data_IF_340590449138
#
_entry.id   IF_340590449138
#
_cell.length_a   1.000
_cell.length_b   1.000
_cell.length_c   1.000
_cell.angle_alpha   90.00
_cell.angle_beta   90.00
_cell.angle_gamma   90.00
#
_symmetry.space_group_name_H-M   'P 1'
#
loop_
_entity.id
_entity.type
_entity.pdbx_description
1 polymer ?
#
# COMPACT_ATOMS: atom_id res chain seq x y z
N UNK A 1 67.79 31.91 -31.09
CA UNK A 1 68.15 30.97 -31.74
C UNK A 1 66.68 30.40 -31.88
N UNK A 2 66.55 30.80 -33.62
CA UNK A 2 65.48 30.42 -34.40
C UNK A 2 65.96 28.38 -34.92
N UNK A 3 64.92 27.56 -34.67
CA UNK A 3 65.18 26.03 -35.73
C UNK A 3 64.28 26.10 -36.93
N UNK A 4 64.69 26.63 -37.92
CA UNK A 4 64.14 25.87 -39.08
C UNK A 4 64.29 24.63 -39.46
N UNK A 5 63.48 23.98 -39.50
CA UNK A 5 63.12 22.88 -40.30
C UNK A 5 62.20 22.14 -41.85
N UNK A 6 63.47 22.02 -42.48
CA UNK A 6 62.91 22.24 -43.67
C UNK A 6 61.85 20.68 -44.33
N UNK A 7 60.77 21.16 -45.20
CA UNK A 7 59.62 20.84 -45.46
C UNK A 7 60.25 19.89 -46.50
N UNK A 8 60.22 18.68 -46.80
CA UNK A 8 60.03 17.89 -48.22
C UNK A 8 59.17 17.33 -48.30
N UNK A 9 58.64 17.81 -49.61
CA UNK A 9 57.10 17.58 -50.30
C UNK A 9 57.71 16.54 -51.34
N UNK A 10 57.14 15.18 -50.87
CA UNK A 10 56.71 14.16 -52.10
C UNK A 10 55.70 14.22 -52.61
N UNK A 11 55.91 13.95 -54.31
CA UNK A 11 55.03 13.98 -54.93
C UNK A 11 54.61 12.12 -54.99
N UNK A 12 53.31 12.24 -54.55
CA UNK A 12 52.02 11.19 -55.22
C UNK A 12 51.62 11.01 -56.30
N UNK A 13 51.72 9.64 -57.31
CA UNK A 13 50.77 10.08 -59.00
C UNK A 13 49.57 9.96 -58.76
N UNK A 14 48.98 9.89 -59.84
CA UNK A 14 47.80 10.46 -59.90
C UNK A 14 47.01 8.46 -59.98
N UNK A 15 46.60 8.35 -58.86
CA UNK A 15 45.40 7.57 -58.98
C UNK A 15 44.38 7.53 -60.00
N UNK A 16 43.67 6.52 -60.69
CA UNK A 16 42.68 6.33 -61.35
C UNK A 16 41.53 6.68 -61.02
N UNK A 17 40.38 7.20 -61.67
CA UNK A 17 39.05 7.42 -61.43
C UNK A 17 38.32 6.26 -61.37
N UNK A 18 38.43 5.24 -60.18
CA UNK A 18 37.75 4.09 -60.00
C UNK A 18 36.47 4.26 -59.18
N UNK A 19 35.46 4.07 -59.62
CA UNK A 19 33.91 3.36 -58.99
C UNK A 19 33.54 4.14 -57.91
N UNK A 20 32.39 5.44 -58.33
CA UNK A 20 31.79 5.98 -57.81
C UNK A 20 30.09 4.55 -57.68
N UNK A 21 30.90 3.65 -56.74
CA UNK A 21 29.93 2.54 -56.39
C UNK A 21 29.69 2.07 -55.07
N UNK A 22 30.56 2.97 -54.19
CA UNK A 22 30.88 2.38 -52.45
C UNK A 22 29.32 3.05 -51.93
N UNK A 23 28.97 3.93 -52.36
CA UNK A 23 27.91 4.46 -51.55
C UNK A 23 26.42 3.98 -51.62
N UNK A 24 26.49 2.78 -52.72
CA UNK A 24 25.03 1.86 -52.92
C UNK A 24 25.18 0.79 -51.72
N UNK A 25 26.35 -0.17 -51.92
CA UNK A 25 27.32 -1.16 -51.32
C UNK A 25 26.91 -0.50 -49.34
N UNK A 26 27.36 0.07 -49.48
CA UNK A 26 27.79 0.31 -47.77
C UNK A 26 25.90 0.66 -47.22
N UNK A 27 25.33 1.31 -48.03
CA UNK A 27 24.11 0.94 -47.65
C UNK A 27 22.96 -0.25 -47.69
N UNK A 28 23.32 -0.40 -48.39
CA UNK A 28 22.63 -2.35 -48.70
C UNK A 28 23.23 -3.27 -47.62
N UNK A 29 24.51 -2.47 -46.78
CA UNK A 29 25.40 -3.74 -45.81
C UNK A 29 24.58 -2.80 -44.57
N UNK A 30 24.16 -2.29 -44.67
CA UNK A 30 23.01 -1.24 -43.29
C UNK A 30 21.93 -2.17 -42.91
N UNK A 31 20.81 -1.68 -44.34
CA UNK A 31 19.74 -2.04 -44.64
C UNK A 31 19.78 -3.66 -43.80
N UNK A 32 20.72 -4.90 -44.50
CA UNK A 32 20.80 -5.86 -43.91
C UNK A 32 21.40 -6.16 -42.97
N UNK A 33 22.40 -5.50 -42.28
CA UNK A 33 22.44 -5.13 -40.62
C UNK A 33 21.41 -4.89 -39.83
N UNK A 34 20.13 -3.76 -40.18
CA UNK A 34 19.21 -3.68 -39.75
C UNK A 34 18.20 -4.67 -39.33
N UNK A 35 18.25 -5.18 -40.90
CA UNK A 35 17.04 -6.19 -41.03
C UNK A 35 17.70 -7.91 -40.45
N UNK A 36 19.02 -7.99 -39.70
CA UNK A 36 19.28 -9.10 -39.20
C UNK A 36 19.45 -8.96 -37.87
N UNK A 37 19.38 -7.47 -37.19
CA UNK A 37 19.35 -6.82 -36.09
C UNK A 37 17.84 -7.00 -35.36
N UNK A 38 16.85 -7.80 -36.42
CA UNK A 38 15.55 -7.59 -35.82
C UNK A 38 15.24 -6.27 -34.52
N UNK A 39 15.56 -4.93 -35.42
CA UNK A 39 15.25 -3.80 -34.31
C UNK A 39 13.58 -3.24 -33.96
N UNK A 40 13.39 -4.48 -32.93
CA UNK A 40 12.06 -4.42 -32.32
C UNK A 40 11.69 -2.94 -31.90
N UNK A 41 10.95 -2.26 -32.56
CA UNK A 41 10.19 -0.88 -32.48
C UNK A 41 9.31 -1.60 -30.99
N UNK A 42 9.32 -0.72 -29.89
CA UNK A 42 8.61 -1.50 -28.51
C UNK A 42 8.01 0.09 -28.00
N UNK A 43 6.77 0.00 -27.89
CA UNK A 43 6.34 0.75 -26.93
C UNK A 43 6.44 1.11 -25.71
N UNK A 44 6.59 2.12 -24.59
CA UNK A 44 6.09 2.34 -23.01
C UNK A 44 5.02 1.64 -22.84
N UNK A 45 4.06 1.03 -23.37
CA UNK A 45 3.29 0.50 -22.87
C UNK A 45 3.66 -1.23 -23.20
N UNK A 46 4.52 -1.58 -23.52
CA UNK A 46 4.67 -2.79 -23.62
C UNK A 46 6.10 -3.36 -22.79
N UNK A 47 6.76 -2.20 -22.91
CA UNK A 47 8.27 -2.17 -21.70
C UNK A 47 7.26 -2.26 -20.47
N UNK A 48 6.35 -1.46 -20.08
CA UNK A 48 5.89 -1.78 -18.81
C UNK A 48 4.96 -2.89 -18.09
N UNK A 49 4.54 -3.30 -19.23
CA UNK A 49 3.14 -4.39 -19.28
C UNK A 49 4.34 -5.57 -19.38
N UNK A 50 5.23 -5.41 -19.90
CA UNK A 50 6.05 -6.33 -20.02
C UNK A 50 6.38 -7.48 -18.66
N UNK A 51 6.49 -8.49 -18.12
CA UNK A 51 6.61 -10.01 -16.82
C UNK A 51 7.81 -9.55 -16.80
N UNK A 52 8.22 -9.75 -15.58
CA UNK A 52 9.59 -10.51 -14.95
C UNK A 52 10.03 -11.81 -15.44
N UNK A 53 9.02 -12.19 -15.99
CA UNK A 53 9.45 -14.06 -16.71
C UNK A 53 10.04 -14.36 -15.31
N UNK A 54 10.26 -16.11 -16.20
CA UNK A 54 11.37 -16.58 -15.38
C UNK A 54 11.27 -17.54 -14.09
N UNK A 55 12.29 -17.71 -13.49
CA UNK A 55 12.59 -18.06 -11.73
C UNK A 55 12.86 -16.40 -11.18
N UNK A 56 12.68 -16.15 -10.14
CA UNK A 56 13.55 -15.51 -9.45
C UNK A 56 14.68 -16.34 -9.05
N UNK A 57 15.91 -15.31 -8.50
CA UNK A 57 17.01 -15.91 -8.09
C UNK A 57 17.03 -16.22 -7.07
N UNK A 58 17.60 -17.64 -6.65
CA UNK A 58 17.65 -18.52 -5.42
C UNK A 58 18.48 -17.89 -4.85
N UNK A 59 18.07 -18.21 -3.19
CA UNK A 59 18.61 -18.07 -1.95
C UNK A 59 20.55 -18.58 -2.01
N UNK A 60 21.32 -17.82 -1.32
CA UNK A 60 22.66 -19.13 -1.24
C UNK A 60 22.17 -20.02 -0.20
N UNK A 61 21.45 -19.76 0.91
CA UNK A 61 20.74 -20.61 2.02
C UNK A 61 19.68 -20.46 2.39
N UNK A 62 19.29 -21.22 3.20
CA UNK A 62 17.63 -20.77 3.81
C UNK A 62 18.15 -20.08 5.00
N UNK A 63 19.28 -19.98 5.07
CA UNK A 63 19.30 -19.29 6.75
C UNK A 63 19.57 -17.64 6.35
N UNK A 64 19.90 -16.89 5.25
CA UNK A 64 19.72 -16.01 4.71
C UNK A 64 17.94 -15.45 5.23
N UNK A 65 18.75 -14.34 5.84
CA UNK A 65 17.66 -13.35 6.31
C UNK A 65 15.81 -13.94 6.47
N UNK A 66 15.89 -14.78 7.15
CA UNK A 66 14.90 -15.93 7.81
C UNK A 66 13.50 -15.40 8.83
N UNK A 67 13.85 -14.12 9.16
CA UNK A 67 13.33 -13.34 10.41
C UNK A 67 12.34 -11.80 10.24
N UNK A 68 11.45 -12.01 10.79
CA UNK A 68 10.27 -10.85 10.84
C UNK A 68 10.91 -10.54 11.86
N UNK A 69 10.76 -8.69 12.06
CA UNK A 69 10.50 -8.01 13.85
C UNK A 69 9.14 -8.55 14.18
N UNK A 70 9.49 -8.93 15.84
CA UNK A 70 8.05 -8.75 16.12
C UNK A 70 7.53 -7.24 16.84
N UNK A 71 6.76 -6.78 17.28
CA UNK A 71 5.89 -5.77 17.75
C UNK A 71 7.54 -5.01 18.51
N UNK A 72 7.63 -3.74 18.30
CA UNK A 72 8.30 -2.51 19.15
C UNK A 72 7.51 -2.74 20.25
N UNK A 73 8.45 -1.64 21.18
CA UNK A 73 7.93 -1.34 22.57
C UNK A 73 7.03 0.01 22.39
N UNK A 74 6.75 1.17 21.35
CA UNK A 74 6.39 1.94 21.11
C UNK A 74 4.54 1.00 20.15
N UNK A 75 5.00 0.17 19.14
CA UNK A 75 3.72 -0.40 18.87
C UNK A 75 2.63 -1.21 19.43
N UNK A 76 3.32 -1.67 20.80
CA UNK A 76 2.81 -2.27 22.23
C UNK A 76 1.81 -1.28 22.57
N UNK A 77 2.18 0.06 23.07
CA UNK A 77 1.61 1.27 23.42
C UNK A 77 0.66 1.86 22.26
N UNK A 78 0.19 1.05 21.40
CA UNK A 78 -0.73 1.90 20.34
C UNK A 78 -2.00 1.75 21.16
N UNK A 79 -2.84 3.57 20.78
CA UNK A 79 -3.95 3.31 21.26
C UNK A 79 -5.04 2.83 20.51
N UNK A 80 -6.20 1.79 21.43
CA UNK A 80 -7.22 1.55 20.05
C UNK A 80 -7.07 2.10 18.37
N UNK A 81 -7.16 3.51 18.60
CA UNK A 81 -7.26 4.05 17.46
C UNK A 81 -6.14 4.09 16.44
N UNK A 82 -4.91 4.24 17.32
CA UNK A 82 -3.68 3.53 16.56
C UNK A 82 -3.55 2.12 15.73
N UNK A 83 -4.17 1.29 16.29
CA UNK A 83 -3.91 -0.03 16.34
C UNK A 83 -4.51 -0.64 14.99
N UNK A 84 -4.32 -1.36 14.36
CA UNK A 84 -4.43 -2.50 13.07
C UNK A 84 -5.81 -3.27 13.84
N UNK A 85 -7.11 -3.39 13.13
CA UNK A 85 -8.50 -3.32 13.66
C UNK A 85 -9.07 -4.45 13.01
N UNK A 86 -9.12 -4.72 11.62
CA UNK A 86 -9.78 -5.34 10.31
C UNK A 86 -8.91 -5.53 9.22
N UNK A 87 -8.79 -6.68 8.59
CA UNK A 87 -7.97 -6.76 7.24
C UNK A 87 -9.47 -7.26 6.56
N UNK A 88 -9.26 -7.11 5.02
CA UNK A 88 -10.02 -7.64 4.30
C UNK A 88 -9.36 -7.92 3.05
N UNK A 89 -9.61 -8.97 1.89
CA UNK A 89 -9.17 -8.79 0.71
C UNK A 89 -9.75 -7.48 -0.16
N UNK A 90 -8.70 -7.43 -1.45
CA UNK A 90 -9.88 -6.37 -2.44
C UNK A 90 -8.95 -6.97 -3.68
N UNK A 91 -9.15 -8.08 -4.66
CA UNK A 91 -8.68 -8.48 -5.19
C UNK A 91 -8.81 -7.59 -6.50
N UNK A 92 -9.38 -7.31 -6.72
CA UNK A 92 -9.74 -6.03 -7.92
C UNK A 92 -8.65 -4.63 -7.54
N UNK A 93 -8.38 -4.94 -7.03
CA UNK A 93 -7.39 -3.87 -6.45
C UNK A 93 -6.08 -3.34 -7.28
N UNK A 94 -5.53 -4.10 -7.91
CA UNK A 94 -4.17 -4.01 -8.74
C UNK A 94 -4.36 -3.39 -10.04
N UNK A 95 -5.81 -4.12 -10.73
CA UNK A 95 -6.38 -4.16 -12.10
C UNK A 95 -6.88 -2.91 -11.63
N UNK A 96 -7.88 -2.28 -10.91
CA UNK A 96 -8.36 -1.05 -10.65
C UNK A 96 -7.64 -0.13 -10.49
N UNK A 97 -6.26 0.11 -9.91
CA UNK A 97 -5.27 1.28 -10.39
C UNK A 97 -4.49 1.27 -11.52
N UNK A 98 -4.41 0.37 -12.27
CA UNK A 98 -4.08 -0.15 -13.78
C UNK A 98 -5.09 0.94 -14.69
N UNK A 99 -6.63 0.46 -14.41
CA UNK A 99 -7.75 0.95 -15.16
C UNK A 99 -7.55 2.53 -15.11
N UNK A 100 -7.12 3.03 -13.57
CA UNK A 100 -7.30 4.56 -13.69
C UNK A 100 -6.13 5.31 -14.08
N UNK A 101 -5.30 4.33 -13.63
CA UNK A 101 -3.67 5.35 -14.62
C UNK A 101 -3.78 5.26 -16.47
N UNK A 102 -4.64 3.65 -16.82
CA UNK A 102 -4.38 3.93 -18.39
C UNK A 102 -5.63 4.93 -18.72
N UNK A 103 -6.46 5.11 -17.66
CA UNK A 103 -7.16 6.48 -18.11
C UNK A 103 -6.91 7.91 -18.13
N UNK A 104 -5.99 7.71 -17.52
CA UNK A 104 -5.32 9.39 -16.82
C UNK A 104 -4.50 9.88 -18.70
N UNK A 105 -4.96 11.03 -19.16
CA UNK A 105 -4.74 11.88 -20.53
C UNK A 105 -3.08 11.65 -21.19
N UNK A 106 -2.30 12.28 -19.46
CA UNK A 106 -0.93 12.49 -20.05
C UNK A 106 -0.30 10.84 -20.12
N UNK A 107 -0.86 9.58 -19.32
CA UNK A 107 -0.32 8.46 -19.42
C UNK A 107 -0.95 7.77 -20.55
N UNK A 108 -1.53 8.16 -20.99
CA UNK A 108 -2.08 7.44 -22.65
C UNK A 108 -1.36 8.27 -23.72
N UNK A 109 -1.00 9.14 -23.28
CA UNK A 109 0.00 9.79 -24.49
C UNK A 109 1.80 9.53 -24.38
N UNK A 110 2.18 9.59 -22.98
CA UNK A 110 3.17 8.53 -22.76
C UNK A 110 3.29 6.71 -22.93
N UNK A 111 2.55 6.61 -22.93
CA UNK A 111 2.19 4.94 -23.05
C UNK A 111 2.27 4.49 -24.60
N UNK A 112 1.66 5.24 -24.94
CA UNK A 112 1.90 5.18 -26.63
C UNK A 112 3.21 5.54 -27.83
N UNK A 113 3.97 6.51 -26.54
CA UNK A 113 5.37 6.46 -27.57
C UNK A 113 6.06 5.38 -27.70
N UNK A 114 6.73 5.43 -29.47
CA UNK A 114 7.43 4.79 -29.82
C UNK A 114 8.77 4.88 -29.39
N UNK A 115 9.02 3.81 -28.96
CA UNK A 115 10.84 3.82 -28.99
C UNK A 115 12.25 2.93 -29.21
N UNK A 116 12.69 4.04 -30.76
CA UNK A 116 13.38 3.53 -31.76
C UNK A 116 14.66 2.85 -30.45
N UNK A 117 14.97 1.35 -30.90
CA UNK A 117 16.50 1.55 -30.53
C UNK A 117 17.66 2.51 -31.08
N UNK A 118 17.49 3.01 -32.00
CA UNK A 118 17.86 3.45 -33.04
C UNK A 118 18.27 4.99 -32.51
N UNK A 119 17.14 6.01 -31.95
CA UNK A 119 17.05 6.89 -31.29
C UNK A 119 17.53 6.89 -29.89
N UNK A 120 18.63 7.99 -29.48
CA UNK A 120 19.09 7.83 -27.85
C UNK A 120 18.42 7.97 -27.02
N UNK A 121 17.07 9.04 -27.00
CA UNK A 121 16.19 9.27 -26.22
C UNK A 121 15.50 7.90 -25.73
N UNK A 122 15.03 7.35 -27.24
CA UNK A 122 13.67 5.76 -26.85
C UNK A 122 14.97 5.02 -26.08
N UNK A 123 15.88 4.53 -26.69
CA UNK A 123 17.25 3.55 -26.26
C UNK A 123 17.19 3.96 -24.74
N UNK A 124 17.17 5.10 -24.30
CA UNK A 124 17.66 4.90 -23.17
C UNK A 124 16.28 4.93 -21.69
N UNK A 125 14.71 5.54 -22.44
CA UNK A 125 13.76 5.20 -21.63
C UNK A 125 13.77 3.71 -21.82
N UNK A 126 14.06 2.93 -22.56
CA UNK A 126 13.55 1.42 -23.11
C UNK A 126 14.62 0.33 -21.86
N UNK A 127 16.05 1.02 -21.76
CA UNK A 127 16.29 0.43 -20.97
C UNK A 127 16.35 0.62 -19.32
N UNK A 128 15.67 1.96 -19.24
CA UNK A 128 15.14 2.17 -17.95
C UNK A 128 14.44 1.70 -17.32
N UNK A 129 13.06 1.23 -18.40
CA UNK A 129 11.97 0.59 -18.12
C UNK A 129 12.06 -1.15 -18.43
N UNK A 130 12.57 -1.39 -19.39
CA UNK A 130 12.35 -2.67 -19.67
C UNK A 130 12.88 -3.77 -18.77
N UNK A 131 12.28 -4.90 -18.14
CA UNK A 131 12.94 -5.80 -16.77
C UNK A 131 14.01 -6.26 -17.61
N UNK A 132 14.10 -6.92 -18.84
CA UNK A 132 15.30 -7.18 -19.08
C UNK A 132 16.56 -6.54 -19.13
N UNK A 133 16.92 -5.01 -19.20
CA UNK A 133 17.57 -4.16 -18.91
C UNK A 133 17.46 -3.66 -18.01
N UNK A 134 16.64 -3.92 -17.15
CA UNK A 134 15.95 -3.19 -15.60
C UNK A 134 17.33 -4.49 -14.96
N UNK A 135 18.27 -3.72 -13.84
CA UNK A 135 18.75 -5.17 -12.82
C UNK A 135 19.81 -5.22 -13.29
N UNK A 136 20.04 -5.24 -14.82
CA UNK A 136 21.60 -5.83 -15.45
C UNK A 136 23.06 -5.88 -14.51
N UNK A 137 23.64 -6.63 -14.16
CA UNK A 137 25.07 -6.61 -13.10
C UNK A 137 24.57 -6.73 -11.61
N UNK A 138 23.05 -7.10 -11.48
CA UNK A 138 23.05 -8.03 -10.16
C UNK A 138 23.10 -9.35 -9.65
N UNK A 139 23.74 -9.48 -8.31
CA UNK A 139 23.73 -10.87 -8.39
C UNK A 139 22.72 -11.90 -8.86
N UNK A 140 22.77 -13.00 -9.67
CA UNK A 140 22.45 -13.94 -10.12
C UNK A 140 21.48 -14.89 -8.84
N UNK A 141 22.15 -14.75 -7.74
CA UNK A 141 22.09 -15.27 -6.32
C UNK A 141 21.84 -14.73 -5.05
N UNK A 142 21.06 -14.73 -4.53
CA UNK A 142 20.51 -13.92 -3.25
C UNK A 142 21.50 -14.26 -1.96
N UNK A 143 22.30 -13.16 -1.14
CA UNK A 143 23.22 -13.46 -0.59
C UNK A 143 23.10 -12.59 0.97
N UNK A 144 21.80 -11.98 0.92
CA UNK A 144 21.55 -10.53 1.86
C UNK A 144 19.92 -10.39 1.46
N UNK A 145 19.26 -9.82 2.85
CA UNK A 145 18.38 -8.74 2.50
C UNK A 145 18.86 -7.68 1.19
N UNK A 146 19.94 -6.91 1.42
CA UNK A 146 20.22 -5.67 0.48
C UNK A 146 20.43 -6.71 -1.47
N UNK A 147 20.32 -8.00 -1.36
CA UNK A 147 20.21 -8.50 -2.77
C UNK A 147 18.81 -8.42 -2.83
N UNK A 148 17.89 -8.48 -2.34
CA UNK A 148 16.45 -9.00 -2.83
C UNK A 148 15.87 -7.45 -2.87
N UNK A 149 16.41 -6.41 -2.00
CA UNK A 149 16.03 -5.18 -2.17
C UNK A 149 16.49 -4.67 -3.52
N UNK A 150 17.05 -4.56 -3.73
CA UNK A 150 18.43 -4.21 -5.13
C UNK A 150 17.67 -4.83 -6.14
N UNK A 151 17.35 -6.42 -6.27
CA UNK A 151 16.09 -6.21 -7.06
C UNK A 151 15.35 -5.77 -7.56
N UNK A 152 14.42 -5.67 -6.11
CA UNK A 152 13.05 -4.97 -6.53
C UNK A 152 12.82 -3.80 -6.94
N UNK A 153 14.04 -2.62 -5.91
CA UNK A 153 14.28 -1.29 -6.26
C UNK A 153 14.58 -1.51 -7.85
N UNK A 154 15.68 -2.01 -8.22
CA UNK A 154 16.38 -1.61 -9.88
C UNK A 154 15.16 -2.46 -11.26
N UNK A 155 14.64 -3.71 -10.59
CA UNK A 155 13.42 -4.02 -11.79
C UNK A 155 12.34 -3.64 -11.69
N UNK A 156 11.71 -2.70 -10.45
CA UNK A 156 10.03 -2.39 -10.57
C UNK A 156 10.54 -1.32 -9.91
N UNK A 157 10.77 -1.02 -8.90
CA UNK A 157 10.31 0.59 -8.15
C UNK A 157 11.07 1.30 -8.56
N UNK A 158 12.15 1.67 -9.00
CA UNK A 158 12.43 2.57 -9.45
C UNK A 158 12.68 3.04 -11.24
N UNK A 159 11.68 2.02 -11.99
CA UNK A 159 11.70 1.72 -12.89
C UNK A 159 10.26 2.22 -12.81
N UNK A 160 9.48 2.14 -12.03
CA UNK A 160 7.50 2.51 -11.86
C UNK A 160 8.34 3.90 -11.82
N UNK A 161 8.91 4.40 -10.49
CA UNK A 161 8.94 6.11 -10.36
C UNK A 161 9.32 7.05 -11.46
N UNK A 162 10.72 5.79 -12.03
CA UNK A 162 10.82 6.84 -13.74
C UNK A 162 9.49 7.24 -14.35
N UNK A 163 9.07 5.91 -14.58
CA UNK A 163 8.28 5.81 -15.54
C UNK A 163 7.05 6.98 -15.41
N UNK A 164 6.68 7.41 -13.66
CA UNK A 164 5.79 8.28 -13.12
C UNK A 164 6.41 9.63 -13.83
N UNK A 165 7.59 9.95 -13.33
CA UNK A 165 8.59 10.95 -13.73
C UNK A 165 8.28 11.43 -15.07
N UNK A 166 8.45 10.89 -16.11
CA UNK A 166 8.35 10.97 -17.57
C UNK A 166 7.12 11.43 -17.83
N UNK A 167 5.81 10.49 -17.50
CA UNK A 167 4.24 10.56 -17.48
C UNK A 167 3.98 11.92 -17.02
N UNK A 168 4.54 12.39 -15.86
CA UNK A 168 4.16 13.92 -15.47
C UNK A 168 5.06 15.04 -15.96
N UNK A 169 6.12 15.08 -16.56
CA UNK A 169 6.75 15.92 -17.52
C UNK A 169 6.27 15.49 -19.17
N UNK A 170 5.24 15.05 -19.64
CA UNK A 170 4.79 14.93 -20.92
C UNK A 170 3.97 16.13 -21.04
N UNK A 171 4.22 16.89 -22.27
CA UNK A 171 3.46 18.18 -22.59
C UNK A 171 4.05 19.45 -21.81
N UNK A 172 5.14 19.49 -20.84
CA UNK A 172 5.02 20.18 -19.79
C UNK A 172 6.74 20.25 -20.02
N UNK A 173 7.10 22.05 -19.91
CA UNK A 173 8.74 22.70 -20.35
C UNK A 173 9.66 22.93 -19.51
N UNK A 174 8.44 23.12 -17.51
CA UNK A 174 9.29 23.23 -16.48
C UNK A 174 9.66 22.07 -16.00
N UNK A 175 10.97 21.68 -15.77
CA UNK A 175 11.03 20.29 -14.89
C UNK A 175 10.11 20.46 -13.20
N UNK A 176 9.22 19.85 -13.34
CA UNK A 176 8.48 19.80 -12.36
C UNK A 176 9.28 19.40 -10.84
N UNK A 177 9.02 19.51 -9.64
CA UNK A 177 9.37 18.84 -8.52
C UNK A 177 9.22 16.98 -8.50
N UNK A 178 9.85 16.21 -8.74
CA UNK A 178 9.29 14.91 -9.18
C UNK A 178 9.53 14.20 -8.37
N UNK A 179 8.03 13.31 -7.88
CA UNK A 179 8.18 11.87 -6.91
C UNK A 179 9.73 11.15 -7.23
N UNK A 180 10.02 10.76 -5.95
CA UNK A 180 11.14 9.49 -6.16
C UNK A 180 11.36 8.47 -5.12
N UNK A 181 11.35 7.34 -5.30
CA UNK A 181 11.95 6.51 -3.76
C UNK A 181 13.28 6.84 -3.51
N UNK A 182 13.14 6.28 -1.92
CA UNK A 182 14.43 6.70 -1.46
C UNK A 182 14.16 5.83 -0.31
N UNK A 183 15.70 5.53 0.30
CA UNK A 183 15.58 4.58 1.88
C UNK A 183 14.76 5.67 2.80
N UNK A 184 14.40 5.51 3.86
CA UNK A 184 14.22 6.11 5.29
C UNK A 184 14.71 6.82 6.34
N UNK A 185 14.81 7.38 6.33
CA UNK A 185 15.55 8.02 8.13
C UNK A 185 14.83 6.89 9.11
N UNK A 186 14.93 6.54 10.01
CA UNK A 186 14.73 5.98 11.11
C UNK A 186 14.26 6.73 12.02
N UNK A 187 13.20 6.61 12.86
CA UNK A 187 12.93 6.91 14.47
C UNK A 187 13.05 6.11 15.47
N UNK A 188 13.60 6.55 16.43
CA UNK A 188 13.88 5.60 16.98
C UNK A 188 12.68 4.78 17.86
N UNK A 189 12.23 3.70 17.97
CA UNK A 189 10.86 2.93 18.21
C UNK A 189 9.89 3.02 16.91
N UNK A 190 9.95 3.74 16.16
CA UNK A 190 9.13 3.41 15.07
C UNK A 190 9.68 2.50 13.91
N UNK A 191 8.74 1.85 13.50
CA UNK A 191 8.76 0.90 12.17
C UNK A 191 9.49 1.21 10.77
N UNK A 192 10.86 1.48 10.45
CA UNK A 192 11.53 1.77 9.44
C UNK A 192 11.05 0.74 8.00
N UNK A 193 10.35 1.88 7.21
CA UNK A 193 9.98 0.67 5.84
C UNK A 193 11.52 0.84 4.94
N UNK A 194 11.66 -0.19 4.49
CA UNK A 194 13.14 -0.30 3.49
C UNK A 194 12.98 0.51 2.28
N UNK A 195 12.11 0.99 2.03
CA UNK A 195 11.88 2.28 0.94
C UNK A 195 10.25 3.08 1.34
N UNK A 196 10.56 4.43 0.78
CA UNK A 196 9.69 5.19 0.55
C UNK A 196 9.27 5.66 -0.76
N UNK A 197 8.16 6.24 -1.22
CA UNK A 197 7.78 6.81 -2.33
C UNK A 197 7.55 8.52 -1.85
N UNK A 198 8.21 9.26 -1.99
CA UNK A 198 8.38 10.51 -1.69
C UNK A 198 7.69 11.68 -2.38
N UNK A 199 6.74 12.18 -2.37
CA UNK A 199 5.64 13.01 -3.38
C UNK A 199 6.47 14.53 -3.30
N UNK A 200 6.57 15.25 -4.89
CA UNK A 200 7.08 16.46 -4.96
C UNK A 200 6.96 17.56 -3.66
N UNK A 201 8.10 18.41 -3.95
CA UNK A 201 7.80 19.78 -2.88
C UNK A 201 7.62 19.44 -1.17
N UNK A 202 7.32 18.31 -1.08
CA UNK A 202 6.98 18.37 0.58
C UNK A 202 7.35 17.54 1.33
N UNK A 203 8.61 16.73 0.78
CA UNK A 203 9.15 15.39 1.33
C UNK A 203 8.36 14.54 1.99
N UNK A 204 7.40 14.39 1.40
CA UNK A 204 5.94 13.77 2.88
C UNK A 204 6.33 12.03 1.76
N UNK A 205 6.48 11.05 2.61
CA UNK A 205 6.16 9.82 2.10
C UNK A 205 4.67 9.26 2.03
N UNK A 206 4.18 9.24 1.09
CA UNK A 206 3.39 9.05 -0.06
C UNK A 206 3.11 6.98 -0.06
N UNK A 207 4.08 6.39 -0.33
CA UNK A 207 3.77 5.24 -0.30
C UNK A 207 5.18 4.27 0.35
N UNK A 208 4.90 3.25 0.74
CA UNK A 208 5.89 2.20 1.53
C UNK A 208 6.49 1.56 0.93
N UNK A 209 7.56 1.05 0.81
CA UNK A 209 8.19 -0.53 0.54
C UNK A 209 8.92 -1.25 1.54
N UNK A 210 8.75 -2.44 1.75
CA UNK A 210 8.71 -3.62 2.52
C UNK A 210 9.30 -4.51 1.81
N UNK A 211 11.01 -4.77 1.81
CA UNK A 211 11.39 -6.07 1.14
C UNK A 211 11.62 -7.21 1.93
N UNK A 212 11.36 -8.36 1.99
CA UNK A 212 12.04 -9.65 2.24
C UNK A 212 12.74 -10.41 1.68
N UNK A 213 12.87 -11.43 1.81
CA UNK A 213 13.84 -12.64 1.21
C UNK A 213 12.65 -13.47 1.03
N UNK A 214 12.86 -14.33 -0.06
CA UNK A 214 12.20 -15.55 -0.37
C UNK A 214 11.97 -16.66 0.87
N UNK A 215 12.88 -16.76 1.40
CA UNK A 215 12.90 -17.11 3.09
C UNK A 215 12.23 -16.66 4.14
N UNK A 216 11.74 -15.06 4.24
CA UNK A 216 10.76 -15.04 5.11
C UNK A 216 9.67 -14.76 5.04
N UNK A 217 9.59 -14.79 3.24
CA UNK A 217 8.30 -14.40 2.84
C UNK A 217 8.06 -15.59 1.92
N UNK A 218 7.95 -16.46 2.05
CA UNK A 218 7.34 -17.56 1.01
C UNK A 218 6.31 -17.37 0.07
N UNK A 219 6.22 -17.79 -1.00
CA UNK A 219 4.57 -17.61 -1.52
C UNK A 219 3.45 -18.23 -0.75
N UNK A 220 3.47 -19.49 -0.58
CA UNK A 220 2.99 -20.34 0.73
C UNK A 220 2.59 -19.22 1.90
N UNK A 221 2.96 -18.13 2.15
CA UNK A 221 2.93 -17.81 3.62
C UNK A 221 1.99 -17.18 3.68
N UNK A 222 1.38 -16.24 2.79
CA UNK A 222 0.38 -15.73 2.50
C UNK A 222 -1.36 -16.16 2.00
N UNK A 223 -0.91 -17.34 1.31
CA UNK A 223 -1.80 -17.89 0.40
C UNK A 223 -2.91 -18.61 0.94
N UNK A 224 -2.43 -19.03 2.41
CA UNK A 224 -3.61 -19.22 3.65
C UNK A 224 -4.49 -18.06 3.96
N UNK A 225 -4.16 -17.13 4.33
CA UNK A 225 -4.99 -15.97 4.76
C UNK A 225 -6.01 -15.30 3.56
N UNK A 226 -4.90 -15.14 2.30
CA UNK A 226 -5.65 -14.43 1.29
C UNK A 226 -6.62 -15.28 0.95
N UNK A 227 -6.84 -16.81 0.87
CA UNK A 227 -7.86 -17.03 0.36
C UNK A 227 -9.15 -17.50 1.63
N UNK A 228 -8.57 -17.39 2.63
CA UNK A 228 -9.50 -17.29 3.40
C UNK A 228 -10.36 -15.93 3.97
N UNK A 229 -9.27 -14.78 3.34
CA UNK A 229 -9.83 -13.51 3.67
C UNK A 229 -10.96 -13.44 1.82
N UNK A 230 -10.21 -13.87 0.76
CA UNK A 230 -11.39 -14.19 -0.22
C UNK A 230 -12.94 -14.57 0.13
N UNK A 231 -12.72 -15.80 0.78
CA UNK A 231 -13.88 -16.90 1.45
C UNK A 231 -15.22 -15.89 1.76
N UNK A 232 -14.41 -15.16 3.07
CA UNK A 232 -15.06 -14.23 3.76
C UNK A 232 -15.77 -12.80 2.77
N UNK A 233 -14.83 -12.32 1.93
CA UNK A 233 -15.64 -11.30 1.30
C UNK A 233 -16.35 -11.80 0.38
N UNK A 234 -16.50 -13.34 -0.37
CA UNK A 234 -17.34 -13.54 -0.98
C UNK A 234 -18.81 -14.48 -0.55
N UNK A 235 -18.81 -14.47 0.43
CA UNK A 235 -19.95 -15.16 1.39
C UNK A 235 -20.86 -14.43 2.16
N UNK A 236 -19.55 -13.05 3.30
CA UNK A 236 -20.34 -12.91 4.02
C UNK A 236 -20.36 -11.20 4.22
N UNK A 237 -19.08 -10.73 2.82
CA UNK A 237 -18.74 -9.03 2.41
C UNK A 237 -18.18 -8.65 4.15
N UNK A 238 -17.89 -9.46 4.51
CA UNK A 238 -16.90 -8.50 6.12
C UNK A 238 -15.79 -8.76 6.20
N UNK A 239 -15.05 -7.67 6.98
CA UNK A 239 -13.32 -7.89 7.00
C UNK A 239 -13.32 -8.87 8.53
N UNK A 240 -12.07 -9.42 7.97
CA UNK A 240 -11.85 -10.17 9.87
C UNK A 240 -10.47 -9.45 10.04
N UNK A 241 -10.95 -10.15 11.55
CA UNK A 241 -10.14 -9.42 12.72
C UNK A 241 -9.48 -9.44 13.09
N UNK A 242 -8.22 -7.89 13.35
CA UNK A 242 -6.58 -8.41 13.77
C UNK A 242 -7.36 -8.17 15.26
N UNK A 243 -6.20 -8.42 16.39
CA UNK A 243 -6.01 -8.58 17.35
C UNK A 243 -4.85 -8.03 17.69
N UNK A 244 -4.93 -6.56 18.76
CA UNK A 244 -3.52 -5.98 18.77
C UNK A 244 -3.20 -6.44 20.65
N UNK A 245 -2.75 -7.70 20.39
CA UNK A 245 -2.77 -8.64 21.84
C UNK A 245 -1.44 -7.96 22.69
N UNK A 246 -1.44 -7.85 23.89
CA UNK A 246 0.33 -7.97 24.72
C UNK A 246 0.75 -8.48 25.14
N UNK A 247 -0.01 -9.55 25.09
CA UNK A 247 0.29 -11.14 25.49
C UNK A 247 0.82 -11.75 24.40
N UNK A 248 1.44 -12.66 25.09
CA UNK A 248 2.82 -14.24 24.34
C UNK A 248 1.60 -14.64 23.73
N UNK A 249 1.67 -15.04 22.06
CA UNK A 249 0.43 -15.87 21.50
C UNK A 249 1.05 -17.59 22.00
N UNK A 250 -0.41 -18.33 21.95
CA UNK A 250 -0.22 -19.65 22.46
C UNK A 250 0.78 -20.54 21.73
N UNK A 251 1.33 -21.28 22.65
CA UNK A 251 2.85 -21.77 22.08
C UNK A 251 2.58 -22.51 20.74
N UNK A 252 1.30 -23.05 20.41
CA UNK A 252 0.86 -23.91 19.19
C UNK A 252 0.53 -22.90 18.01
N UNK A 253 0.81 -21.88 18.23
CA UNK A 253 0.62 -21.11 17.07
C UNK A 253 1.72 -21.54 15.57
N UNK A 254 0.91 -21.37 14.75
CA UNK A 254 2.07 -22.23 13.61
C UNK A 254 3.06 -21.18 13.30
N UNK A 255 4.00 -21.34 12.75
CA UNK A 255 5.30 -20.63 12.49
C UNK A 255 5.19 -19.56 11.51
N UNK A 256 4.00 -19.87 10.57
CA UNK A 256 3.86 -19.53 9.36
C UNK A 256 2.56 -18.41 10.16
N UNK A 257 1.43 -18.40 11.05
CA UNK A 257 0.59 -17.82 11.24
C UNK A 257 1.36 -16.72 11.98
N UNK A 258 2.63 -16.91 12.96
CA UNK A 258 3.53 -16.41 13.59
C UNK A 258 3.98 -15.07 12.70
N UNK A 259 4.65 -15.48 12.10
CA UNK A 259 5.19 -14.54 10.48
C UNK A 259 3.86 -13.44 10.20
N UNK A 260 3.32 -13.73 9.59
CA UNK A 260 1.90 -13.06 9.17
C UNK A 260 1.80 -12.01 9.82
N UNK A 261 1.22 -12.55 11.78
CA UNK A 261 1.09 -11.31 12.31
C UNK A 261 2.55 -9.98 12.07
N UNK A 262 3.35 -10.74 12.66
CA UNK A 262 4.81 -9.67 12.61
C UNK A 262 4.70 -8.81 11.78
N UNK A 263 4.42 -9.26 10.02
CA UNK A 263 4.01 -9.18 8.41
C UNK A 263 3.09 -7.70 8.92
N UNK A 264 2.14 -8.14 9.25
CA UNK A 264 0.96 -7.19 9.25
C UNK A 264 0.73 -5.94 10.07
N UNK A 265 1.58 -6.40 11.52
CA UNK A 265 1.76 -5.45 12.68
C UNK A 265 2.82 -4.43 12.11
N UNK A 266 4.23 -4.74 11.70
CA UNK A 266 5.45 -4.48 10.87
C UNK A 266 4.68 -2.74 10.00
N UNK A 267 3.75 -3.31 8.67
CA UNK A 267 3.53 -2.58 7.71
C UNK A 267 2.45 -1.51 8.18
N UNK A 268 1.65 -2.12 8.80
CA UNK A 268 0.71 -1.32 10.06
C UNK A 268 1.10 -0.14 10.46
N UNK A 269 2.36 -0.23 11.31
CA UNK A 269 3.04 0.35 12.72
C UNK A 269 3.95 1.77 11.36
N UNK A 270 4.40 1.13 10.03
CA UNK A 270 5.07 2.05 9.32
C UNK A 270 3.99 2.48 8.75
N UNK A 271 2.34 2.43 8.48
CA UNK A 271 1.31 3.53 8.06
C UNK A 271 0.78 4.48 9.21
N UNK A 272 1.17 3.84 10.02
CA UNK A 272 0.47 4.63 11.02
C UNK A 272 1.25 5.98 11.75
N UNK A 273 2.90 5.78 11.12
CA UNK A 273 3.65 6.73 11.59
C UNK A 273 4.08 7.47 10.38
N UNK A 274 3.29 7.16 9.20
CA UNK A 274 3.47 7.88 7.83
C UNK A 274 1.83 8.08 7.49
N UNK A 275 0.95 8.82 7.94
CA UNK A 275 -0.74 8.96 8.02
C UNK A 275 -0.47 9.38 6.46
N UNK A 276 -0.14 9.79 5.69
CA UNK A 276 -0.23 10.36 4.16
C UNK A 276 0.25 8.96 3.60
N UNK A 277 0.81 7.85 3.79
CA UNK A 277 1.20 6.62 3.40
C UNK A 277 -0.12 5.87 2.85
N UNK A 278 -0.72 5.95 1.97
CA UNK A 278 -1.87 5.18 2.06
C UNK A 278 -1.73 3.65 1.37
N UNK A 279 -0.46 3.35 0.62
CA UNK A 279 0.09 2.07 0.26
C UNK A 279 1.43 2.00 0.59
N UNK A 280 1.47 0.29 1.21
CA UNK A 280 2.79 -0.11 1.15
C UNK A 280 2.87 -1.74 0.52
N UNK A 281 3.71 -1.67 -0.59
CA UNK A 281 4.20 -2.51 -1.11
C UNK A 281 5.24 -3.75 -0.19
N UNK A 282 4.60 -4.51 -0.32
CA UNK A 282 5.30 -5.86 0.56
C UNK A 282 5.71 -6.76 -0.56
N UNK A 283 6.85 -7.08 -0.87
CA UNK A 283 7.32 -7.84 -2.39
C UNK A 283 8.54 -8.59 -1.27
N UNK A 284 8.80 -10.32 -1.34
CA UNK A 284 9.84 -10.84 -1.57
C UNK A 284 10.63 -11.16 -2.45
N UNK A 285 10.10 -10.29 -3.62
CA UNK A 285 10.66 -10.96 -5.42
C UNK A 285 9.77 -11.80 -6.15
N UNK A 286 9.88 -13.12 -5.22
CA UNK A 286 9.43 -14.14 -5.34
C UNK A 286 7.70 -13.91 -5.37
N UNK A 287 6.88 -12.99 -4.42
CA UNK A 287 5.75 -12.84 -4.43
C UNK A 287 5.49 -11.23 -4.01
N UNK A 288 4.70 -10.39 -4.75
CA UNK A 288 4.27 -9.28 -4.42
C UNK A 288 2.62 -9.34 -3.79
N UNK A 289 2.25 -8.32 -2.23
CA UNK A 289 1.29 -8.18 -2.41
C UNK A 289 1.22 -6.64 -1.93
N UNK A 290 -0.07 -5.69 -2.20
CA UNK A 290 -0.02 -4.45 -2.23
C UNK A 290 -1.07 -4.13 -1.02
N UNK A 291 -0.44 -3.41 -0.10
CA UNK A 291 -1.76 -3.45 1.14
C UNK A 291 -2.05 -1.81 0.83
N UNK A 292 -3.30 -1.48 1.15
CA UNK A 292 -4.16 -0.33 0.70
C UNK A 292 -5.19 0.27 2.20
N UNK A 293 -4.73 1.46 2.96
CA UNK A 293 -5.26 2.05 4.06
C UNK A 293 -6.53 2.33 3.46
N UNK A 294 -7.75 1.94 3.87
CA UNK A 294 -8.86 2.64 3.93
C UNK A 294 -9.43 3.42 3.81
N UNK A 295 -9.66 4.51 3.15
CA UNK A 295 -9.68 6.02 2.93
C UNK A 295 -10.48 6.86 4.30
N UNK A 296 -11.90 5.65 4.48
CA UNK A 296 -12.68 6.40 5.03
C UNK A 296 -12.58 5.71 6.95
N UNK A 297 -12.11 4.09 6.43
CA UNK A 297 -11.72 3.59 7.45
C UNK A 297 -10.89 3.55 8.09
N UNK A 298 -10.19 4.44 9.25
CA UNK A 298 -8.61 4.00 9.73
C UNK A 298 -7.82 3.19 10.13
N UNK A 299 -8.96 1.88 10.60
CA UNK A 299 -7.95 0.66 11.21
C UNK A 299 -8.50 -0.77 10.34
N UNK A 300 -8.64 -0.20 9.13
CA UNK A 300 -8.99 -1.13 8.30
C UNK A 300 -7.94 -1.47 6.88
N UNK A 301 -7.16 -2.50 6.38
CA UNK A 301 -6.46 -2.68 5.67
C UNK A 301 -6.39 -3.66 4.47
N UNK A 302 -6.68 -2.99 3.39
CA UNK A 302 -6.76 -3.71 2.46
C UNK A 302 -5.61 -4.65 1.99
N UNK A 303 -5.47 -5.99 1.33
CA UNK A 303 -4.99 -6.86 0.89
C UNK A 303 -5.22 -6.97 -0.62
N UNK A 304 -4.05 -6.94 -1.69
CA UNK A 304 -4.55 -7.49 -3.07
C UNK A 304 -4.16 -8.61 -2.89
N UNK A 305 -4.60 -9.40 -4.28
CA UNK A 305 -4.03 -10.52 -4.29
C UNK A 305 -2.40 -10.97 -4.14
N UNK A 306 -2.02 -12.22 -4.17
CA UNK A 306 -0.45 -12.44 -4.42
C UNK A 306 0.00 -12.42 -5.52
N UNK A 307 0.45 -11.71 -5.94
CA UNK A 307 1.27 -11.55 -7.62
C UNK A 307 2.49 -12.25 -7.14
N UNK A 308 2.36 -13.57 -7.87
CA UNK A 308 4.14 -14.23 -8.14
C UNK A 308 4.73 -13.79 -8.89
N UNK A 309 6.49 -13.49 -9.04
CA UNK A 309 7.15 -13.69 -9.80
C UNK A 309 6.99 -13.19 -11.40
N UNK A 310 6.71 -14.37 -11.96
CA UNK A 310 6.69 -14.62 -13.19
C UNK A 310 5.50 -13.53 -13.74
N UNK A 311 4.82 -13.17 -12.51
CA UNK A 311 3.52 -12.16 -13.58
C UNK A 311 3.15 -10.92 -13.20
N UNK A 312 4.36 -10.46 -12.07
CA UNK A 312 4.58 -8.53 -11.28
C UNK A 312 5.58 -8.30 -12.59
N UNK A 313 4.82 -7.00 -13.44
CA UNK A 313 4.83 -5.73 -14.08
C UNK A 313 5.28 -4.45 -13.39
N UNK A 314 6.09 -3.73 -14.50
CA UNK A 314 6.22 -2.41 -13.94
C UNK A 314 5.49 -1.49 -13.98
N UNK A 315 4.39 -2.01 -14.16
CA UNK A 315 3.16 -1.27 -14.47
C UNK A 315 2.36 -1.13 -13.51
N UNK A 316 2.55 -2.61 -12.45
CA UNK A 316 1.87 -2.23 -11.39
C UNK A 316 2.12 -1.76 -10.34
N UNK A 317 3.24 -1.56 -10.03
CA UNK A 317 4.22 -0.86 -9.32
C UNK A 317 3.87 0.41 -9.57
N UNK A 318 3.99 1.10 -11.02
CA UNK A 318 3.53 2.35 -11.03
C UNK A 318 1.98 2.47 -10.83
N UNK A 319 1.04 2.16 -11.43
CA UNK A 319 0.13 2.34 -10.94
C UNK A 319 -0.66 2.46 -9.49
N UNK A 320 0.08 1.57 -8.92
CA UNK A 320 -0.50 2.01 -6.76
C UNK A 320 0.71 3.36 -6.93
N UNK A 321 1.84 3.09 -7.22
CA UNK A 321 2.52 4.49 -6.62
C UNK A 321 1.83 5.63 -7.27
N UNK A 322 1.31 5.87 -8.52
CA UNK A 322 0.53 6.57 -8.98
C UNK A 322 -0.64 6.77 -8.23
N UNK A 323 -1.82 6.16 -7.84
CA UNK A 323 -2.21 5.98 -6.86
C UNK A 323 -2.20 6.83 -5.44
N UNK A 324 -1.21 6.22 -5.06
CA UNK A 324 -0.66 6.87 -3.91
C UNK A 324 0.18 8.14 -3.76
N UNK A 325 0.23 8.82 -4.65
CA UNK A 325 1.10 10.18 -4.59
C UNK A 325 -0.33 10.98 -5.30
N UNK A 326 -1.63 10.05 -5.36
CA UNK A 326 -2.67 11.12 -5.56
C UNK A 326 -3.08 11.81 -7.42
N UNK A 327 -2.08 10.91 -8.10
CA UNK A 327 -2.18 11.11 -8.99
C UNK A 327 -3.23 10.34 -10.00
N UNK A 328 -3.50 9.13 -9.33
CA UNK A 328 -5.05 8.71 -9.72
C UNK A 328 -5.52 8.52 -8.06
N UNK A 329 -7.28 8.28 -8.60
CA UNK A 329 -7.90 8.23 -7.44
C UNK A 329 -8.82 6.69 -7.76
N UNK A 330 -9.05 6.19 -6.20
CA UNK A 330 -10.00 4.89 -6.38
C UNK A 330 -11.23 5.77 -5.99
N UNK A 331 -12.20 5.81 -6.42
CA UNK A 331 -13.58 5.87 -6.06
C UNK A 331 -14.43 5.09 -5.06
N UNK A 332 -15.80 5.49 -4.35
CA UNK A 332 -15.90 4.72 -3.24
C UNK A 332 -16.34 3.60 -3.84
N UNK A 333 -17.00 3.34 -5.46
CA UNK A 333 -17.66 2.18 -5.70
C UNK A 333 -16.32 1.44 -6.27
N UNK A 334 -15.04 1.71 -6.36
CA UNK A 334 -13.99 1.05 -6.61
C UNK A 334 -13.78 0.00 -5.09
N UNK A 335 -13.74 0.05 -4.06
CA UNK A 335 -13.73 0.14 -3.01
C UNK A 335 -14.45 -1.63 -2.72
N UNK A 336 -13.89 -1.84 -1.43
CA UNK A 336 -15.35 -3.19 -1.55
C UNK A 336 -16.29 -3.05 -0.30
N UNK A 337 -17.17 -3.65 -0.93
CA UNK A 337 -18.65 -3.30 -0.51
C UNK A 337 -18.95 -4.06 0.80
N UNK A 338 -18.06 -3.85 2.12
CA UNK A 338 -18.91 -4.65 2.99
C UNK A 338 -19.94 -4.03 3.43
N UNK A 339 -20.81 -5.66 3.88
CA UNK A 339 -22.17 -5.21 4.48
C UNK A 339 -21.86 -4.77 5.94
N UNK A 340 -22.08 -3.66 6.23
CA UNK A 340 -22.31 -2.96 7.64
C UNK A 340 -23.26 -3.74 8.69
N UNK A 341 -24.25 -4.34 8.39
CA UNK A 341 -24.94 -4.91 9.37
C UNK A 341 -23.87 -6.16 9.77
N UNK A 342 -23.63 -6.68 9.55
CA UNK A 342 -22.76 -8.05 9.81
C UNK A 342 -21.76 -7.39 10.55
N UNK A 343 -20.68 -6.87 9.59
CA UNK A 343 -19.69 -6.11 10.40
C UNK A 343 -19.57 -5.73 11.68
N UNK A 344 -20.75 -4.85 11.82
CA UNK A 344 -21.29 -3.93 13.67
C UNK A 344 -21.97 -5.15 14.28
N UNK A 345 -22.17 -6.76 13.73
CA UNK A 345 -22.44 -7.55 14.55
C UNK A 345 -21.15 -8.30 15.24
N UNK A 346 -20.21 -8.46 14.32
CA UNK A 346 -18.83 -8.86 14.64
C UNK A 346 -18.33 -7.80 15.32
N UNK A 347 -18.38 -6.59 15.26
CA UNK A 347 -17.68 -5.46 16.29
C UNK A 347 -18.34 -5.89 17.37
N UNK A 348 -19.62 -6.50 17.72
CA UNK A 348 -19.90 -6.07 19.40
C UNK A 348 -19.44 -7.51 20.04
N UNK A 349 -19.89 -8.33 19.27
CA UNK A 349 -19.04 -9.70 19.20
C UNK A 349 -17.65 -9.80 19.75
N UNK A 350 -16.75 -9.49 19.15
CA UNK A 350 -15.21 -9.02 19.44
C UNK A 350 -15.00 -8.24 20.69
N UNK A 351 -15.82 -6.86 20.56
CA UNK A 351 -15.97 -6.48 22.03
C UNK A 351 -15.94 -7.16 23.21
N UNK A 352 -16.98 -7.98 22.99
CA UNK A 352 -17.72 -8.87 24.62
C UNK A 352 -16.68 -9.90 24.83
N UNK A 353 -16.10 -10.58 23.63
CA UNK A 353 -15.30 -11.61 23.69
C UNK A 353 -14.10 -11.13 23.17
N UNK A 354 -12.65 -10.69 23.46
CA UNK A 354 -11.75 -10.26 22.86
C UNK A 354 -9.91 -11.26 22.98
N UNK A 355 -9.66 -10.79 22.32
CA UNK A 355 -8.42 -12.16 22.14
C UNK A 355 -7.47 -11.42 22.78
N UNK A 356 -6.49 -12.02 23.82
CA UNK A 356 -5.60 -11.61 24.39
C UNK A 356 -4.18 -10.98 23.66
N UNK A 357 -4.15 -12.24 22.64
CA UNK A 357 -2.35 -11.99 22.09
C UNK A 357 -3.00 -11.11 20.55
N UNK A 358 -1.28 -10.60 19.66
CA UNK A 358 -1.59 -10.42 18.86
C UNK A 358 -1.79 -11.25 17.52
N UNK A 359 -2.46 -10.88 16.35
CA UNK A 359 -2.88 -11.95 15.01
C UNK A 359 -4.06 -11.45 14.68
N UNK A 360 -4.43 -12.34 13.53
CA UNK A 360 -5.43 -12.70 13.33
C UNK A 360 -6.58 -13.35 13.77
N UNK A 361 -7.76 -13.32 14.31
CA UNK A 361 -8.75 -14.09 15.22
C UNK A 361 -8.30 -15.43 15.04
N UNK A 362 -8.18 -16.68 16.07
CA UNK A 362 -8.13 -17.66 15.60
C UNK A 362 -9.22 -18.30 15.57
N UNK A 363 -10.30 -17.79 15.99
CA UNK A 363 -11.87 -19.10 15.83
C UNK A 363 -12.05 -19.22 14.18
N UNK A 364 -11.72 -18.24 13.65
CA UNK A 364 -11.83 -18.56 11.84
C UNK A 364 -13.22 -18.53 11.27
N UNK A 365 -14.47 -19.36 12.15
CA UNK A 365 -15.86 -19.72 12.15
C UNK A 365 -16.48 -18.37 12.25
N UNK A 366 -16.00 -17.58 11.27
CA UNK A 366 -16.93 -16.36 11.16
C UNK A 366 -18.28 -16.44 10.89
N UNK A 367 -18.24 -17.16 9.63
CA UNK A 367 -20.55 -17.40 9.85
C UNK A 367 -21.18 -17.99 11.07
N UNK A 368 -20.56 -18.44 11.64
CA UNK A 368 -21.17 -19.43 12.62
C UNK A 368 -21.01 -18.22 14.46
N UNK A 369 -20.25 -17.54 14.13
CA UNK A 369 -19.80 -15.87 15.21
C UNK A 369 -21.12 -15.59 14.99
N UNK A 370 -21.67 -15.38 13.58
CA UNK A 370 -22.37 -13.79 13.13
C UNK A 370 -23.52 -14.46 13.83
N UNK A 371 -24.01 -16.08 13.35
CA UNK A 371 -25.50 -17.00 12.92
C UNK A 371 -25.76 -16.33 15.01
N UNK A 372 -24.50 -16.66 15.75
CA UNK A 372 -24.85 -17.45 17.28
C UNK A 372 -25.11 -15.68 17.44
N UNK A 373 -24.06 -14.98 17.96
CA UNK A 373 -24.06 -13.55 18.05
C UNK A 373 -25.62 -12.82 17.70
N UNK A 374 -26.00 -13.16 16.54
CA UNK A 374 -27.35 -12.22 16.02
C UNK A 374 -28.81 -12.87 16.72
N UNK A 375 -28.53 -14.31 17.07
CA UNK A 375 -29.37 -14.74 18.13
C UNK A 375 -29.62 -14.53 19.32
N UNK A 376 -28.23 -14.06 19.79
CA UNK A 376 -28.32 -14.00 21.24
C UNK A 376 -28.95 -12.83 21.36
N UNK A 377 -28.62 -11.86 20.30
CA UNK A 377 -28.62 -10.00 20.60
C UNK A 377 -30.43 -9.98 20.32
N UNK A 378 -30.92 -10.83 19.32
CA UNK A 378 -32.23 -11.37 19.05
C UNK A 378 -33.11 -11.59 20.40
N UNK A 379 -32.62 -12.71 21.17
CA UNK A 379 -33.17 -12.84 22.04
C UNK A 379 -33.34 -12.03 23.39
N UNK A 380 -32.16 -11.31 23.54
CA UNK A 380 -32.10 -10.07 24.47
C UNK A 380 -32.66 -9.01 24.29
N UNK A 381 -32.68 -8.52 23.09
CA UNK A 381 -33.94 -7.49 22.85
C UNK A 381 -35.41 -7.90 23.37
N UNK A 382 -35.74 -9.54 22.42
CA UNK A 382 -37.08 -9.64 23.10
C UNK A 382 -37.46 -9.92 24.25
N UNK A 383 -36.25 -10.78 25.31
CA UNK A 383 -36.92 -10.54 26.67
C UNK A 383 -36.62 -9.04 27.51
N UNK A 384 -36.06 -7.87 26.71
CA UNK A 384 -35.74 -6.66 27.22
C UNK A 384 -37.35 -5.87 27.21
N UNK A 385 -38.07 -6.37 26.05
CA UNK A 385 -39.43 -6.06 25.89
C UNK A 385 -40.20 -7.01 26.38
N UNK A 386 -40.05 -7.86 26.73
CA UNK A 386 -41.29 -8.65 28.07
C UNK A 386 -41.06 -8.11 29.03
N UNK A 387 -39.79 -7.57 29.74
CA UNK A 387 -39.77 -6.94 30.51
C UNK A 387 -39.78 -5.40 30.75
N UNK A 388 -39.94 -4.63 29.59
CA UNK A 388 -40.79 -3.59 29.57
C UNK A 388 -42.16 -3.32 29.99
N UNK A 389 -42.88 -4.82 29.30
CA UNK A 389 -44.10 -4.79 29.38
C UNK A 389 -44.55 -5.16 30.82
N UNK A 390 -44.27 -6.05 31.24
CA UNK A 390 -44.06 -6.33 32.65
C UNK A 390 -44.11 -4.85 34.19
N UNK A 391 -43.25 -3.96 33.66
CA UNK A 391 -43.03 -2.70 34.74
C UNK A 391 -44.57 -1.86 34.24
N UNK A 392 -45.61 -1.89 32.71
CA UNK A 392 -46.36 -1.26 33.01
C UNK A 392 -47.44 -2.11 33.05
N UNK A 393 -47.51 -2.84 34.21
CA UNK A 393 -48.42 -3.43 34.90
C UNK A 393 -48.95 -2.38 36.36
N UNK A 394 -49.43 -0.78 36.29
CA UNK A 394 -49.75 -0.31 37.33
C UNK A 394 -50.82 -0.68 38.23
N UNK A 395 -50.29 -1.79 39.43
CA UNK A 395 -51.67 -1.98 40.11
C UNK A 395 -53.23 -1.20 39.76
N UNK A 396 -54.09 -1.81 39.51
CA UNK A 396 -55.17 -1.48 39.82
C UNK A 396 -55.67 -0.58 41.22
N UNK A 397 -55.25 0.28 41.26
CA UNK A 397 -55.49 1.37 42.56
C UNK A 397 -57.32 1.54 42.42
N UNK A 398 -57.92 1.16 43.33
CA UNK A 398 -59.46 0.72 43.58
C UNK A 398 -59.61 2.49 43.71
N UNK A 399 -59.72 3.22 42.59
CA UNK A 399 -60.10 4.47 42.33
C UNK A 399 -61.88 4.56 43.28
N UNK A 400 -61.71 4.42 44.83
CA UNK A 400 -63.08 5.02 45.82
C UNK A 400 -63.05 5.90 44.96
N UNK A 401 -64.85 6.38 44.57
CA UNK A 401 -65.40 7.26 44.06
C UNK A 401 -65.46 8.25 45.53
N UNK A 402 -65.03 9.65 46.22
CA UNK A 402 -65.70 10.06 47.02
C UNK A 402 -65.64 11.90 46.96
N UNK A 403 -66.78 12.43 46.12
CA UNK A 403 -67.05 13.56 46.31
C UNK A 403 -66.44 14.73 47.29
N UNK A 404 -66.47 15.62 46.57
CA UNK A 404 -67.03 16.97 47.22
C UNK A 404 -66.40 18.01 48.84
N UNK A 405 -64.94 18.18 48.58
CA UNK A 405 -64.60 19.20 49.47
C UNK A 405 -64.28 20.62 48.48
N UNK A 406 -64.85 21.81 49.27
CA UNK A 406 -64.52 23.03 48.57
C UNK A 406 -63.94 24.13 49.13
N UNK A 407 -63.04 24.63 49.38
CA UNK A 407 -62.54 25.90 50.48
C UNK A 407 -60.67 25.46 50.74
N UNK A 408 -60.00 26.49 50.67
CA UNK A 408 -59.56 27.81 50.32
C UNK A 408 -57.91 27.53 50.11
N UNK A 409 -57.75 28.74 49.33
CA UNK A 409 -56.46 29.94 48.98
C UNK A 409 -56.29 30.19 50.71
N UNK A 410 -54.89 30.27 50.40
CA UNK A 410 -53.48 31.32 50.67
C UNK A 410 -52.16 31.10 50.71
N UNK A 411 -51.50 31.21 50.14
CA UNK A 411 -50.46 32.35 50.51
C UNK A 411 -49.97 31.71 52.10
N UNK A 412 -47.98 31.89 52.33
CA UNK A 412 -46.97 32.32 51.41
C UNK A 412 -46.06 31.73 52.03
N UNK A 413 -44.52 32.55 51.02
CA UNK A 413 -43.60 33.13 51.40
C UNK A 413 -42.25 32.24 51.78
N UNK A 414 -40.92 32.58 51.16
CA UNK A 414 -39.48 32.53 51.82
C UNK A 414 -39.23 30.80 51.77
N UNK A 415 -37.67 30.60 50.90
CA UNK A 415 -36.44 31.52 50.91
C UNK A 415 -35.34 30.73 49.96
N UNK A 416 -34.86 32.12 49.43
CA UNK A 416 -33.32 31.87 48.87
C UNK A 416 -32.36 30.62 48.57
N UNK A 417 -32.00 30.83 47.57
CA UNK A 417 -30.60 31.03 47.15
C UNK A 417 -29.76 30.84 46.14
N UNK A 418 -29.25 31.83 45.40
CA UNK A 418 -27.97 32.18 44.73
C UNK A 418 -27.03 31.05 44.15
N UNK A 419 -27.00 31.64 43.26
CA UNK A 419 -25.45 30.89 42.65
C UNK A 419 -25.07 31.44 40.50
N UNK A 420 -24.66 32.13 40.59
CA UNK A 420 -24.20 32.99 39.18
C UNK A 420 -22.39 32.51 38.82
N UNK A 421 -22.38 32.03 37.84
CA UNK A 421 -21.28 31.69 37.64
C UNK A 421 -21.09 30.89 35.98
N UNK A 422 -21.23 32.53 35.12
CA UNK A 422 -20.36 32.17 33.38
C UNK A 422 -19.41 31.85 33.08
N UNK A 423 -18.85 31.54 31.79
CA UNK A 423 -18.33 30.25 31.48
C UNK A 423 -16.71 31.32 31.30
N UNK A 424 -15.78 30.54 31.75
CA UNK A 424 -14.43 30.99 30.92
C UNK A 424 -13.59 31.32 29.95
N UNK A 425 -12.72 32.09 29.31
CA UNK A 425 -12.14 31.70 28.19
C UNK A 425 -10.94 31.66 28.22
N UNK A 426 -10.39 30.44 27.60
CA UNK A 426 -8.66 29.59 27.65
C UNK A 426 -8.25 30.61 26.97
N UNK A 427 -6.65 31.03 28.25
CA UNK A 427 -6.01 31.99 27.84
C UNK A 427 -5.01 31.53 26.83
N UNK A 428 -4.40 31.54 25.42
CA UNK A 428 -3.14 31.39 25.04
C UNK A 428 -1.99 32.05 25.28
N UNK A 429 -1.49 30.78 25.89
CA UNK A 429 0.43 31.30 26.58
C UNK A 429 0.48 30.90 24.93
N UNK A 430 1.42 32.11 24.37
CA UNK A 430 2.39 32.30 23.26
C UNK A 430 3.49 33.12 24.08
N UNK A 431 4.58 31.70 24.10
CA UNK A 431 6.15 32.01 24.52
C UNK A 431 6.97 31.98 23.33
N UNK A 432 6.94 33.07 22.81
CA UNK A 432 8.34 33.69 21.93
C UNK A 432 9.76 33.46 22.71
N UNK A 433 10.63 32.83 22.79
CA UNK A 433 12.26 33.51 23.03
C UNK A 433 12.81 32.81 21.83
N UNK A 434 13.51 32.81 20.56
CA UNK A 434 14.90 33.54 20.21
C UNK A 434 16.34 33.18 19.86
N UNK A 435 16.62 33.04 18.76
CA UNK A 435 17.82 32.75 18.77
C UNK A 435 18.93 32.34 19.61
N UNK A 436 19.76 31.47 19.11
CA UNK A 436 21.18 31.36 18.72
C UNK A 436 21.81 29.83 17.48
#
# INVERSE_FOLDING_TARGET
MRRTASRTTASLPPGSPEGFNSDLEDAQEVEDVEKALHVEVLTVDECLTERLGGKPPPMLTTRVASSTRGLTQTEVLYTPTQQLKWVASHHAFVSLAKDKLCAHPKFQAFSRRELHPTDLEGSLLMHSLHPNSTGKGLPSEIHSESDSTSHILSKLAHPAAWAIQCTMQEGTAAIPSIPYVSSCSGKKGSGIPDAVLISDGSHVAKGLGEWKTANSLPAKTLKDVLTFLSSLESTLNVPFRFWWGTQSGPSSASDESSKITKILCQLWGQQEDRPDAMVTCLSSFDVTVFCYRHPEERNLLLLSDAIPHAWITVMDFMAVFALSLGITKLEKEDLPKLDRANWATLDDFYTREPQLFSGLDVRRNVPMILQQHSAKLKSEAAERLKNKRKKITVPASSRKLRSKGKVEQDEDDDDDMDGDITPRPKKRNVFYRSDT
#
